data_IF_495520555896
#
_entry.id   IF_495520555896
#
_cell.length_a   1.000
_cell.length_b   1.000
_cell.length_c   1.000
_cell.angle_alpha   90.00
_cell.angle_beta   90.00
_cell.angle_gamma   90.00
#
_symmetry.space_group_name_H-M   'P 1'
#
loop_
_entity.id
_entity.type
_entity.pdbx_description
1 polymer ?
#
# COMPACT_ATOMS: atom_id res chain seq x y z
N UNK A 1 -10.70 -9.97 7.13
CA UNK A 1 -10.60 -8.76 5.90
C UNK A 1 -10.82 -9.38 4.52
N UNK A 2 -10.41 -10.57 3.90
CA UNK A 2 -10.91 -10.82 2.51
C UNK A 2 -12.65 -10.51 2.70
N UNK A 3 -13.59 -11.42 3.60
CA UNK A 3 -14.67 -11.33 3.40
C UNK A 3 -15.53 -10.16 2.94
N UNK A 4 -14.97 -9.32 3.54
CA UNK A 4 -15.24 -7.84 3.50
C UNK A 4 -15.62 -6.99 2.02
N UNK A 5 -15.02 -7.73 1.55
CA UNK A 5 -14.86 -6.93 -0.45
C UNK A 5 -15.66 -7.99 -0.82
N UNK A 6 -15.11 -9.17 -0.38
CA UNK A 6 -15.79 -9.98 -1.15
C UNK A 6 -17.38 -10.67 -1.69
N UNK A 7 -18.00 -10.64 -0.09
CA UNK A 7 -19.33 -10.52 0.24
C UNK A 7 -20.28 -9.24 -0.87
N UNK A 8 -20.29 -9.62 -2.04
CA UNK A 8 -20.90 -8.81 -3.34
C UNK A 8 -22.73 -8.79 -2.71
N UNK A 9 -23.05 -9.34 -1.31
CA UNK A 9 -24.39 -9.54 -0.89
C UNK A 9 -24.24 -8.04 -0.52
N UNK A 10 -23.64 -7.66 0.20
CA UNK A 10 -23.62 -5.99 1.00
C UNK A 10 -23.36 -5.10 -0.34
N UNK A 11 -24.18 -3.88 -0.09
CA UNK A 11 -24.07 -2.72 -0.68
C UNK A 11 -22.34 -2.32 -0.73
N UNK A 12 -22.15 -2.00 -1.60
CA UNK A 12 -20.01 -1.21 -1.69
C UNK A 12 -20.33 -0.04 -0.77
N UNK A 13 -20.98 0.74 -0.55
CA UNK A 13 -20.93 1.46 1.01
C UNK A 13 -21.15 0.82 2.35
N UNK A 14 -21.45 -0.60 2.10
CA UNK A 14 -21.21 -1.23 3.46
C UNK A 14 -19.53 -1.78 3.44
N UNK A 15 -19.80 -2.12 2.24
CA UNK A 15 -18.06 -2.86 2.05
C UNK A 15 -16.44 -1.92 2.34
N UNK A 16 -17.09 -0.47 1.78
CA UNK A 16 -15.61 0.47 2.11
C UNK A 16 -15.72 0.72 3.57
N UNK A 17 -16.74 0.47 4.51
CA UNK A 17 -16.91 1.37 5.84
C UNK A 17 -16.27 0.29 7.06
N UNK A 18 -16.33 -0.60 6.16
CA UNK A 18 -15.58 -2.29 7.01
C UNK A 18 -14.24 -2.00 6.92
N UNK A 19 -13.49 -1.01 5.93
CA UNK A 19 -11.91 -0.89 6.17
C UNK A 19 -11.62 0.02 7.41
N UNK A 20 -12.81 1.10 7.32
CA UNK A 20 -12.35 1.41 8.44
C UNK A 20 -12.26 0.79 10.06
N UNK A 21 -12.81 -0.04 10.46
CA UNK A 21 -12.17 -0.77 11.84
C UNK A 21 -11.07 -1.13 11.68
N UNK A 22 -11.04 -1.07 10.82
CA UNK A 22 -9.15 -2.13 10.10
C UNK A 22 -8.26 -0.92 10.25
N UNK A 23 -8.41 0.23 9.85
CA UNK A 23 -7.44 1.19 9.63
C UNK A 23 -7.79 1.91 11.65
N UNK A 24 -8.41 1.94 11.99
CA UNK A 24 -8.47 2.34 13.67
C UNK A 24 -8.07 0.96 14.20
N UNK A 25 -8.19 -0.24 14.09
CA UNK A 25 -7.27 -1.46 15.07
C UNK A 25 -5.93 -0.73 15.06
N UNK A 26 -5.26 -0.87 13.04
CA UNK A 26 -3.66 -0.50 13.29
C UNK A 26 -3.60 0.53 13.83
N UNK A 27 -4.00 1.85 13.98
CA UNK A 27 -3.56 3.31 14.45
C UNK A 27 -3.84 2.92 15.60
N UNK A 28 -5.06 2.70 16.84
CA UNK A 28 -5.35 2.68 17.84
C UNK A 28 -4.50 1.94 18.27
N UNK A 29 -4.63 0.42 18.59
CA UNK A 29 -4.17 -0.40 19.05
C UNK A 29 -2.63 -1.42 18.70
N UNK A 30 -2.68 -1.47 17.38
CA UNK A 30 -1.27 -1.90 16.75
C UNK A 30 0.19 -1.19 16.76
N UNK A 31 -0.48 -0.03 16.61
CA UNK A 31 1.47 0.68 16.43
C UNK A 31 1.36 1.28 17.70
N UNK A 32 0.54 1.22 18.89
CA UNK A 32 0.91 1.57 20.28
C UNK A 32 1.62 0.72 20.73
N UNK A 33 1.28 -1.09 20.49
CA UNK A 33 1.58 -1.91 20.85
C UNK A 33 2.99 -2.37 20.21
N UNK A 34 3.15 -1.80 18.97
CA UNK A 34 4.56 -2.55 18.25
C UNK A 34 5.85 -1.27 19.34
N UNK A 35 5.34 -0.05 19.27
CA UNK A 35 5.92 1.42 19.84
C UNK A 35 6.22 0.45 21.75
N UNK A 36 5.53 0.13 22.30
CA UNK A 36 5.53 -0.20 23.51
C UNK A 36 7.10 -1.85 23.55
N UNK A 37 6.38 -2.53 22.81
CA UNK A 37 7.51 -3.84 22.36
C UNK A 37 8.70 -3.20 22.06
N UNK A 38 8.93 -2.37 21.43
CA UNK A 38 10.22 -1.66 20.94
C UNK A 38 10.65 -0.79 21.91
N UNK A 39 10.30 -0.21 22.71
CA UNK A 39 10.28 1.05 24.17
C UNK A 39 11.05 2.39 22.69
N UNK A 40 10.34 2.61 22.35
CA UNK A 40 10.42 3.55 21.23
C UNK A 40 9.05 4.78 21.03
N UNK A 41 8.28 5.21 21.23
CA UNK A 41 7.19 6.30 20.59
C UNK A 41 6.88 6.68 19.60
N UNK A 42 8.59 6.74 18.81
CA UNK A 42 8.49 7.33 17.69
C UNK A 42 8.93 5.96 16.63
N UNK A 43 9.63 5.12 16.81
CA UNK A 43 9.84 3.87 15.92
C UNK A 43 9.65 4.21 14.67
N UNK A 44 10.08 3.80 13.89
CA UNK A 44 9.05 4.09 12.38
C UNK A 44 8.90 3.09 11.66
N UNK A 45 7.73 1.86 11.72
CA UNK A 45 7.60 1.19 11.14
C UNK A 45 7.56 0.97 9.43
N UNK A 46 8.10 -0.37 9.12
CA UNK A 46 8.14 -0.42 7.87
C UNK A 46 6.13 -1.88 7.89
N UNK A 47 5.64 -1.25 6.30
CA UNK A 47 4.39 -2.07 6.32
C UNK A 47 4.55 -2.97 4.78
N UNK A 48 4.25 -3.91 4.73
CA UNK A 48 4.36 -4.56 3.65
C UNK A 48 3.17 -5.60 3.46
N UNK A 49 2.78 -5.87 2.25
CA UNK A 49 1.71 -6.70 1.61
C UNK A 49 2.11 -7.00 -0.05
N UNK A 50 0.92 -7.93 -0.41
CA UNK A 50 1.01 -8.41 -1.32
C UNK A 50 -0.58 -8.77 -1.88
N UNK A 51 -1.14 -8.42 -3.09
CA UNK A 51 -2.12 -8.01 -3.73
C UNK A 51 -3.18 -7.10 -3.17
N UNK A 52 -4.23 -7.11 -2.24
CA UNK A 52 -5.17 -6.08 -1.37
C UNK A 52 -4.32 -5.46 -0.67
N UNK A 53 -3.36 -6.66 -0.24
CA UNK A 53 -2.06 -6.23 1.09
C UNK A 53 -1.29 -4.98 0.30
N UNK A 54 -0.89 -4.90 -0.95
CA UNK A 54 -0.47 -3.94 -1.62
C UNK A 54 -1.06 -2.53 -1.28
N UNK A 55 -2.32 -2.69 -1.72
CA UNK A 55 -3.40 -1.40 -1.63
C UNK A 55 -3.37 -0.79 -0.19
N UNK A 56 -3.15 -1.92 1.01
CA UNK A 56 -3.00 -1.48 2.38
C UNK A 56 -1.99 -0.31 2.76
N UNK A 57 -0.75 -1.32 2.31
CA UNK A 57 0.07 -0.69 2.59
C UNK A 57 0.62 0.37 2.22
N UNK A 58 0.39 0.80 0.91
CA UNK A 58 1.08 1.95 0.03
C UNK A 58 -0.55 3.32 0.78
N UNK A 59 -1.56 2.52 1.12
CA UNK A 59 -2.49 3.80 1.31
C UNK A 59 -2.12 4.33 3.30
N UNK A 60 -1.42 3.46 3.88
CA UNK A 60 -0.97 3.42 5.00
C UNK A 60 0.27 4.71 5.06
N UNK A 61 0.86 4.18 4.15
CA UNK A 61 2.22 4.81 4.42
C UNK A 61 1.79 6.48 3.44
N UNK A 62 0.73 6.62 2.39
CA UNK A 62 0.72 7.73 2.43
C UNK A 62 -0.47 8.84 3.34
N UNK A 63 -1.38 8.04 3.84
CA UNK A 63 -1.76 8.83 5.16
C UNK A 63 -0.85 8.79 6.20
N UNK A 64 -0.13 8.21 7.03
CA UNK A 64 0.62 8.49 7.97
C UNK A 64 2.05 8.03 7.93
N UNK A 65 2.15 9.48 6.87
CA UNK A 65 3.87 9.38 6.59
C UNK A 65 4.53 9.25 7.51
N UNK A 66 4.64 10.21 8.59
CA UNK A 66 5.32 9.98 10.00
C UNK A 66 5.62 8.39 10.86
N UNK A 67 4.49 7.73 10.99
CA UNK A 67 4.19 6.67 11.38
C UNK A 67 5.22 5.51 10.51
N UNK A 68 4.35 5.17 8.81
CA UNK A 68 4.73 4.12 8.29
C UNK A 68 5.76 4.63 6.96
N UNK A 69 6.90 4.46 7.01
CA UNK A 69 8.16 5.42 6.23
C UNK A 69 8.09 4.74 5.22
N UNK A 70 7.91 3.41 5.54
CA UNK A 70 8.51 2.57 4.69
C UNK A 70 6.72 1.29 3.92
N UNK A 71 6.96 1.61 2.50
CA UNK A 71 5.77 0.84 2.51
C UNK A 71 6.08 -0.43 1.02
N UNK A 72 6.42 -2.12 1.33
CA UNK A 72 6.95 -2.40 0.43
C UNK A 72 5.47 -3.29 -0.13
N UNK A 73 5.23 -2.70 -0.96
CA UNK A 73 3.65 -3.16 -2.49
C UNK A 73 4.08 -4.22 -3.83
N UNK A 74 3.56 -5.40 -2.83
CA UNK A 74 4.03 -6.46 -4.19
C UNK A 74 2.77 -6.98 -5.00
N UNK A 75 2.77 -6.72 -6.15
CA UNK A 75 1.71 -7.52 -7.14
C UNK A 75 0.22 -6.94 -7.02
N UNK A 76 0.09 -5.48 -6.95
CA UNK A 76 -0.49 -4.65 -6.43
C UNK A 76 -1.96 -4.02 -6.81
N UNK A 77 -3.03 -3.53 -7.05
CA UNK A 77 -4.02 -2.89 -7.41
C UNK A 77 -4.40 -1.58 -6.45
N UNK A 78 -4.68 -0.72 -7.30
CA UNK A 78 -4.18 0.41 -6.21
C UNK A 78 -5.38 1.44 -6.41
N UNK A 79 -6.35 1.10 -7.41
CA UNK A 79 -7.44 1.78 -7.56
C UNK A 79 -8.47 0.73 -6.50
N UNK A 80 -9.28 1.42 -6.28
CA UNK A 80 -10.23 0.57 -5.02
C UNK A 80 -11.58 0.63 -5.56
N UNK A 81 -11.78 0.98 -6.85
CA UNK A 81 -12.88 0.92 -7.21
C UNK A 81 -13.76 -0.25 -7.84
N UNK A 82 -12.34 -1.33 -8.34
CA UNK A 82 -12.71 -2.70 -7.91
C UNK A 82 -13.22 -3.33 -6.68
N UNK A 83 -13.10 -2.90 -5.63
CA UNK A 83 -13.76 -3.17 -4.83
C UNK A 83 -15.54 -3.40 -4.58
N UNK A 84 -15.70 -2.20 -5.06
CA UNK A 84 -16.36 -1.78 -4.75
C UNK A 84 -17.83 -1.84 -5.90
N UNK A 85 -17.24 -2.23 -7.47
CA UNK A 85 -18.09 -2.49 -8.69
C UNK A 85 -18.37 -1.36 -9.17
N UNK A 86 -17.27 -0.68 -8.71
CA UNK A 86 -17.51 1.04 -9.35
C UNK A 86 -18.06 2.24 -8.90
N UNK A 87 -18.59 1.97 -7.16
CA UNK A 87 -19.10 2.64 -6.89
C UNK A 87 -18.24 3.74 -6.00
N UNK A 88 -18.43 4.93 -5.89
CA UNK A 88 -17.56 6.21 -5.73
C UNK A 88 -18.01 7.06 -4.48
N UNK A 89 -17.21 6.98 -3.30
CA UNK A 89 -18.11 8.10 -2.45
C UNK A 89 -16.27 8.42 -1.81
N UNK A 90 -16.86 9.30 -0.59
CA UNK A 90 -15.54 9.72 -0.18
C UNK A 90 -14.39 8.59 0.64
N UNK A 91 -15.34 7.84 0.95
CA UNK A 91 -14.57 6.53 1.68
C UNK A 91 -13.66 5.57 0.60
N UNK A 92 -14.25 5.43 -0.40
CA UNK A 92 -13.43 5.12 -1.58
C UNK A 92 -12.17 5.62 -2.12
N UNK A 93 -12.67 6.86 -2.37
CA UNK A 93 -11.59 8.12 -2.98
C UNK A 93 -10.46 7.96 -2.06
N UNK A 94 -10.67 8.11 -0.79
CA UNK A 94 -9.33 8.03 0.06
C UNK A 94 -8.87 7.04 0.29
N UNK A 95 -8.99 5.58 0.02
CA UNK A 95 -9.04 4.35 0.01
C UNK A 95 -8.13 4.22 -1.30
N UNK A 96 -8.42 4.69 -2.03
CA UNK A 96 -7.64 4.82 -3.63
C UNK A 96 -6.41 5.36 -3.93
N UNK A 97 -5.45 5.26 -3.64
CA UNK A 97 -3.74 5.95 -3.63
C UNK A 97 -4.06 6.38 -5.21
N UNK A 98 -4.43 5.53 -6.43
CA UNK A 98 -4.28 6.16 -7.51
C UNK A 98 -5.34 7.36 -8.05
N UNK A 99 -6.44 7.54 -6.83
CA UNK A 99 -7.53 8.24 -6.93
C UNK A 99 -7.34 9.52 -6.36
N UNK A 100 -6.59 9.79 -5.00
CA UNK A 100 -6.48 10.74 -3.91
C UNK A 100 -4.71 11.05 -4.44
N UNK A 101 -4.27 10.65 -4.60
CA UNK A 101 -2.22 10.90 -4.93
C UNK A 101 -2.08 12.32 -5.48
N UNK A 102 -3.12 12.37 -6.85
CA UNK A 102 -2.83 13.39 -7.55
C UNK A 102 -3.23 14.72 -7.40
N UNK A 103 -3.79 14.52 -6.32
CA UNK A 103 -4.88 15.97 -5.57
C UNK A 103 -3.98 16.66 -4.43
N UNK A 104 -2.95 15.41 -3.86
CA UNK A 104 -2.01 15.39 -2.72
C UNK A 104 -1.33 16.92 -3.03
N UNK A 105 -1.47 17.81 -1.98
CA UNK A 105 -1.06 19.48 -2.39
C UNK A 105 -0.61 19.89 -0.61
N UNK A 106 0.64 21.07 -1.03
CA UNK A 106 0.90 22.03 0.68
C UNK A 106 1.55 20.95 1.20
N UNK A 107 1.71 21.69 2.53
CA UNK A 107 2.60 20.76 3.55
C UNK A 107 2.50 19.40 3.93
N UNK A 108 1.11 18.68 3.59
CA UNK A 108 0.82 17.61 3.98
C UNK A 108 1.74 16.72 2.54
N UNK A 109 1.44 17.38 1.29
CA UNK A 109 2.73 16.69 0.28
C UNK A 109 4.29 16.54 1.11
N UNK A 110 4.95 17.78 1.28
CA UNK A 110 6.53 17.52 1.78
C UNK A 110 6.38 16.89 2.92
N UNK A 111 5.91 16.55 3.72
CA UNK A 111 5.44 15.67 5.22
C UNK A 111 5.47 14.06 4.05
N UNK A 112 4.61 13.70 3.18
CA UNK A 112 4.78 12.60 2.47
C UNK A 112 6.55 12.51 2.00
N UNK A 113 6.86 13.47 1.07
CA UNK A 113 8.06 13.72 0.77
C UNK A 113 9.50 13.12 1.66
N UNK A 114 9.25 13.78 2.50
CA UNK A 114 10.21 13.64 4.16
C UNK A 114 10.44 12.37 4.52
N UNK A 115 9.13 11.53 4.77
CA UNK A 115 9.50 10.62 5.49
C UNK A 115 9.14 8.93 4.76
N UNK A 116 8.36 9.42 3.74
CA UNK A 116 7.64 8.04 2.86
C UNK A 116 8.29 7.37 1.90
N UNK A 117 8.82 6.07 1.91
CA UNK A 117 9.32 5.78 0.49
C UNK A 117 8.60 4.50 0.46
N UNK A 118 8.35 4.20 -0.98
CA UNK A 118 7.20 3.06 -1.60
C UNK A 118 7.96 2.49 -2.66
N UNK A 119 8.45 0.95 -1.81
CA UNK A 119 8.45 -0.07 -3.06
C UNK A 119 7.36 -0.64 -4.00
N UNK A 120 7.48 -0.35 -4.90
CA UNK A 120 6.46 -0.82 -5.85
C UNK A 120 6.91 -2.30 -7.19
N UNK A 121 6.40 -3.27 -6.60
CA UNK A 121 6.91 -4.36 -7.09
C UNK A 121 5.79 -5.11 -7.58
N UNK A 122 6.29 -5.90 -8.71
CA UNK A 122 5.66 -6.77 -9.46
C UNK A 122 6.17 -7.77 -10.45
N UNK A 123 5.19 -9.38 -10.33
CA UNK A 123 6.03 -9.96 -11.43
C UNK A 123 4.99 -10.03 -12.86
N UNK A 124 5.66 -10.12 -13.74
CA UNK A 124 5.35 -10.09 -15.36
C UNK A 124 4.51 -11.46 -15.85
N UNK A 125 4.78 -12.31 -15.08
CA UNK A 125 4.13 -13.99 -15.30
C UNK A 125 2.17 -13.86 -15.33
N UNK A 126 2.07 -15.37 -15.26
CA UNK A 126 0.56 -15.56 -14.78
C UNK A 126 0.21 -15.01 -13.79
N UNK A 127 -1.35 -14.26 -13.97
CA UNK A 127 -2.26 -13.59 -13.19
C UNK A 127 -2.00 -12.40 -12.64
N UNK A 128 -0.57 -11.81 -13.47
CA UNK A 128 -0.40 -10.46 -13.02
C UNK A 128 -0.99 -9.49 -13.80
N UNK A 129 -2.02 -9.86 -14.90
CA UNK A 129 -2.71 -9.05 -15.33
C UNK A 129 -3.76 -7.73 -14.93
N UNK A 130 -3.49 -6.90 -15.55
CA UNK A 130 -4.22 -5.83 -14.53
C UNK A 130 -3.20 -5.13 -13.27
N UNK A 131 -2.27 -5.87 -12.92
CA UNK A 131 -1.75 -4.97 -11.27
C UNK A 131 -0.36 -4.51 -12.30
N UNK A 132 0.34 -4.83 -13.25
CA UNK A 132 1.38 -4.25 -14.01
C UNK A 132 1.16 -2.93 -14.24
N UNK A 133 -0.11 -2.89 -15.26
CA UNK A 133 -0.74 -1.79 -15.40
C UNK A 133 -0.57 -0.69 -13.76
N UNK A 134 -1.74 -0.96 -13.31
CA UNK A 134 -2.01 -0.34 -11.78
C UNK A 134 -0.22 0.17 -11.07
N UNK A 135 0.60 -1.15 -11.03
CA UNK A 135 1.73 -0.59 -10.44
C UNK A 135 2.69 0.16 -11.51
N UNK A 136 2.71 0.14 -12.39
CA UNK A 136 3.13 1.47 -13.58
C UNK A 136 2.69 2.79 -13.20
N UNK A 137 1.34 2.72 -13.70
CA UNK A 137 0.80 3.94 -13.38
C UNK A 137 0.45 4.82 -11.82
N UNK A 138 0.40 3.91 -10.89
CA UNK A 138 0.74 4.27 -9.60
C UNK A 138 2.15 4.92 -9.87
N UNK A 139 3.15 4.10 -9.74
CA UNK A 139 4.77 4.84 -9.68
C UNK A 139 4.52 5.99 -10.85
N UNK A 140 4.08 6.20 -11.81
CA UNK A 140 3.89 7.53 -12.44
C UNK A 140 4.01 8.75 -11.77
N UNK A 141 2.45 8.53 -11.00
CA UNK A 141 1.59 9.33 -10.01
C UNK A 141 2.37 10.03 -8.94
N UNK A 142 3.27 9.01 -8.08
CA UNK A 142 4.26 9.21 -7.14
C UNK A 142 5.16 9.93 -7.90
N UNK A 143 5.89 9.81 -9.12
CA UNK A 143 7.08 10.56 -9.82
C UNK A 143 6.11 12.32 -9.98
N UNK A 144 5.18 12.37 -10.58
CA UNK A 144 4.99 13.40 -10.76
C UNK A 144 4.92 14.52 -9.59
N UNK A 145 4.27 13.63 -8.51
CA UNK A 145 4.05 14.13 -7.51
C UNK A 145 5.68 14.26 -6.49
N UNK A 146 6.34 14.05 -6.97
CA UNK A 146 8.20 13.92 -6.60
C UNK A 146 8.37 12.99 -5.28
N UNK A 147 7.02 12.06 -4.88
CA UNK A 147 7.05 11.27 -3.55
C UNK A 147 8.35 9.98 -3.91
N UNK A 148 8.75 10.03 -2.89
CA UNK A 148 9.95 8.82 -3.06
C UNK A 148 9.78 7.23 -3.35
N UNK A 149 10.14 6.64 -4.36
CA UNK A 149 9.78 5.58 -4.78
C UNK A 149 10.69 4.91 -5.43
N UNK A 150 10.37 3.39 -5.33
CA UNK A 150 11.13 2.20 -6.42
C UNK A 150 9.75 1.74 -7.23
N UNK A 151 10.36 1.55 -8.47
CA UNK A 151 9.01 0.68 -9.39
C UNK A 151 10.00 -0.90 -9.53
N UNK A 152 9.89 -1.99 -9.18
CA UNK A 152 10.66 -2.97 -9.80
C UNK A 152 9.99 -4.14 -10.14
N UNK A 153 10.00 -4.51 -12.02
CA UNK A 153 9.22 -5.48 -12.27
C UNK A 153 10.24 -6.77 -12.76
N UNK A 154 9.74 -7.67 -12.03
CA UNK A 154 10.04 -8.58 -12.01
C UNK A 154 9.70 -9.21 -13.37
N UNK A 155 10.70 -10.71 -13.65
CA UNK A 155 10.74 -11.07 -14.89
C UNK A 155 9.38 -11.59 -15.21
N UNK A 156 9.18 -12.12 -16.41
CA UNK A 156 7.94 -13.14 -17.14
C UNK A 156 7.87 -14.52 -16.42
N UNK A 157 8.81 -14.94 -15.99
CA UNK A 157 8.60 -16.12 -14.99
C UNK A 157 7.74 -16.03 -13.88
N UNK A 158 7.64 -14.64 -13.13
CA UNK A 158 7.21 -14.06 -11.90
C UNK A 158 5.65 -14.13 -11.86
N UNK A 159 5.07 -14.67 -11.25
CA UNK A 159 3.80 -15.02 -11.02
C UNK A 159 2.80 -14.62 -9.82
N UNK A 160 1.80 -14.01 -9.78
CA UNK A 160 1.08 -13.81 -8.89
C UNK A 160 0.93 -14.66 -7.93
N UNK A 161 1.97 -15.08 -7.08
CA UNK A 161 1.74 -16.18 -6.23
C UNK A 161 2.85 -16.29 -5.20
N UNK A 162 2.39 -16.78 -3.60
CA UNK A 162 3.65 -16.72 -2.80
C UNK A 162 4.82 -16.65 -2.83
N UNK A 163 5.80 -18.13 -3.57
CA UNK A 163 6.40 -18.22 -3.19
C UNK A 163 7.87 -17.08 -4.26
N UNK A 164 6.72 -16.15 -5.25
CA UNK A 164 7.60 -15.19 -6.20
C UNK A 164 7.41 -13.87 -4.44
N UNK A 165 6.56 -13.53 -4.31
CA UNK A 165 6.22 -12.80 -3.36
C UNK A 165 7.10 -12.80 -1.64
N UNK A 166 7.61 -14.18 -1.52
CA UNK A 166 8.26 -14.77 -0.55
C UNK A 166 10.04 -14.28 -0.90
N UNK A 167 9.97 -14.13 -2.46
CA UNK A 167 11.31 -13.36 -2.77
C UNK A 167 11.43 -12.36 -2.75
N UNK A 168 10.81 -11.80 -3.18
CA UNK A 168 10.86 -10.10 -3.34
C UNK A 168 10.78 -9.54 -2.13
N UNK A 169 9.90 -10.14 -1.16
CA UNK A 169 10.15 -9.71 0.37
C UNK A 169 11.45 -9.72 1.14
N UNK A 170 12.10 -11.04 0.49
CA UNK A 170 13.81 -11.37 0.78
C UNK A 170 14.42 -10.23 0.83
N UNK A 171 14.43 -10.00 -1.00
CA UNK A 171 14.97 -9.33 -1.80
C UNK A 171 15.14 -7.45 -0.98
N UNK A 172 14.15 -6.89 -1.16
CA UNK A 172 13.46 -5.34 -0.67
C UNK A 172 13.73 -5.20 0.66
N UNK A 173 13.31 -6.34 1.48
CA UNK A 173 13.48 -6.09 3.21
C UNK A 173 15.12 -6.35 3.86
N UNK A 174 15.74 -7.17 2.91
CA UNK A 174 16.99 -7.27 2.93
C UNK A 174 17.74 -5.85 2.50
N UNK A 175 17.28 -5.03 1.38
CA UNK A 175 18.22 -4.29 1.32
C UNK A 175 17.87 -2.99 2.24
N UNK A 176 16.29 -2.60 2.18
CA UNK A 176 16.23 -2.02 3.20
C UNK A 176 16.79 -1.65 4.91
N UNK A 177 16.50 -2.56 5.16
CA UNK A 177 17.27 -2.82 6.46
C UNK A 177 18.98 -2.60 6.46
N UNK A 178 19.71 -2.63 5.35
CA UNK A 178 20.85 -2.24 5.42
C UNK A 178 21.56 -0.97 5.01
N UNK A 179 20.11 -0.43 4.48
CA UNK A 179 20.48 1.11 4.05
C UNK A 179 20.09 1.76 5.42
N UNK A 180 19.17 1.50 6.20
CA UNK A 180 18.93 1.92 7.45
C UNK A 180 19.38 2.20 8.75
N UNK A 181 20.42 1.39 8.51
CA UNK A 181 21.62 1.04 9.66
C UNK A 181 23.05 1.68 9.33
#
# INVERSE_FOLDING_TARGET
>A
MSAVWTRKENPPQQRIRQHLPYERFVMDELVPFIRDDCQSDDIPIAVTGTSLGALYASNFALKFPTVFRYALCMSGRYDATWLTDGFVNDDVYFNSPISYVPGIEGDYLQLIREHTHLALVCGQGKWEDGNIQDTQHFASLLREKGISHQLDLWGHDVSHQWPWWARQARHHLGGYLHAAG
#
